data_IF_981605108516
#
_entry.id   IF_981605108516
#
_cell.length_a   1.000
_cell.length_b   1.000
_cell.length_c   1.000
_cell.angle_alpha   90.00
_cell.angle_beta   90.00
_cell.angle_gamma   90.00
#
_symmetry.space_group_name_H-M   'P 1'
#
loop_
_entity.id
_entity.type
_entity.pdbx_description
1 polymer ?
#
# COMPACT_ATOMS: atom_id res chain seq x y z
N UNK A 1 -22.63 12.95 22.48
CA UNK A 1 -21.42 12.47 21.45
C UNK A 1 -22.51 12.08 20.32
N UNK A 2 -21.77 12.21 19.01
CA UNK A 2 -22.10 11.71 17.95
C UNK A 2 -21.79 10.37 17.34
N UNK A 3 -22.85 9.56 16.90
CA UNK A 3 -22.25 8.36 16.86
C UNK A 3 -21.06 7.85 15.61
N UNK A 4 -20.49 6.97 16.16
CA UNK A 4 -19.37 7.02 15.61
C UNK A 4 -19.42 6.83 13.65
N UNK A 5 -19.97 6.56 13.28
CA UNK A 5 -20.52 6.45 11.35
C UNK A 5 -21.09 7.84 11.35
N UNK A 6 -21.55 8.59 12.16
CA UNK A 6 -22.04 9.99 11.69
C UNK A 6 -21.16 10.96 11.55
N UNK A 7 -19.78 10.53 12.53
CA UNK A 7 -18.71 11.45 12.89
C UNK A 7 -18.04 11.66 11.74
N UNK A 8 -17.69 9.87 11.58
CA UNK A 8 -17.05 9.45 10.19
C UNK A 8 -17.69 10.24 8.45
N UNK A 9 -18.58 9.58 8.62
CA UNK A 9 -19.26 10.59 7.21
C UNK A 9 -19.23 12.01 7.35
N UNK A 10 -18.92 12.34 8.34
CA UNK A 10 -18.81 13.95 8.47
C UNK A 10 -17.42 14.40 8.19
N UNK A 11 -16.79 13.62 8.22
CA UNK A 11 -14.93 13.49 8.53
C UNK A 11 -14.60 13.25 6.88
N UNK A 12 -15.20 12.22 6.37
CA UNK A 12 -14.97 11.97 5.07
C UNK A 12 -15.33 13.04 3.86
N UNK A 13 -16.45 14.27 4.45
CA UNK A 13 -17.20 14.82 3.51
C UNK A 13 -16.37 15.97 3.67
N UNK A 14 -15.74 16.53 4.44
CA UNK A 14 -14.66 17.69 5.07
C UNK A 14 -13.27 17.73 4.68
N UNK A 15 -12.84 16.39 4.73
CA UNK A 15 -11.60 16.14 4.68
C UNK A 15 -10.83 16.45 3.25
N UNK A 16 -9.50 17.05 2.89
CA UNK A 16 -8.80 15.83 1.70
C UNK A 16 -8.88 14.63 1.52
N UNK A 17 -8.79 14.44 0.10
CA UNK A 17 -9.25 13.22 -0.23
C UNK A 17 -8.40 11.74 -0.08
N UNK A 18 -6.88 12.27 0.40
CA UNK A 18 -5.82 11.18 0.80
C UNK A 18 -6.31 11.02 2.37
N UNK A 19 -6.44 12.22 3.15
CA UNK A 19 -7.08 12.23 4.62
C UNK A 19 -8.31 11.49 4.84
N UNK A 20 -9.64 11.33 3.90
CA UNK A 20 -10.51 11.21 3.86
C UNK A 20 -10.31 9.47 3.49
N UNK A 21 -9.95 9.13 2.59
CA UNK A 21 -9.41 7.76 2.52
C UNK A 21 -8.63 7.10 4.05
N UNK A 22 -7.28 7.82 4.62
CA UNK A 22 -6.92 7.03 5.64
C UNK A 22 -7.63 6.90 6.45
N UNK A 23 -8.19 7.52 7.23
CA UNK A 23 -9.36 7.99 7.89
C UNK A 23 -10.61 6.84 8.13
N UNK A 24 -10.99 6.86 6.50
CA UNK A 24 -12.05 5.64 6.43
C UNK A 24 -11.51 3.93 6.44
N UNK A 25 -10.04 4.19 6.02
CA UNK A 25 -9.01 2.73 5.98
C UNK A 25 -9.20 2.45 7.42
N UNK A 26 -8.47 3.77 8.48
CA UNK A 26 -8.16 3.44 9.63
C UNK A 26 -9.10 2.89 10.56
N UNK A 27 -10.24 3.28 10.73
CA UNK A 27 -11.78 3.05 11.38
C UNK A 27 -12.48 2.00 10.47
N UNK A 28 -12.58 1.60 9.46
CA UNK A 28 -13.00 0.40 8.60
C UNK A 28 -12.22 -0.51 9.02
N UNK A 29 -10.93 -0.70 9.26
CA UNK A 29 -9.97 -1.85 9.03
C UNK A 29 -10.64 -2.69 9.98
N UNK A 30 -10.57 -2.10 11.89
CA UNK A 30 -10.99 -3.18 12.76
C UNK A 30 -12.58 -3.68 12.86
N UNK A 31 -13.11 -3.35 11.99
CA UNK A 31 -14.95 -3.01 12.02
C UNK A 31 -15.03 -4.43 10.63
N UNK A 32 -14.78 -4.18 9.55
CA UNK A 32 -14.82 -5.14 8.19
C UNK A 32 -15.46 -4.24 7.50
N UNK A 33 -15.45 -4.55 6.06
CA UNK A 33 -16.50 -4.76 4.80
C UNK A 33 -17.81 -4.36 5.16
N UNK A 34 -18.68 -4.82 6.14
CA UNK A 34 -19.47 -4.60 6.11
C UNK A 34 -20.30 -2.90 6.70
N UNK A 35 -19.42 -2.25 7.72
CA UNK A 35 -18.87 -1.03 8.02
C UNK A 35 -18.85 -0.13 6.99
N UNK A 36 -18.16 -0.93 6.35
CA UNK A 36 -17.39 0.25 4.99
C UNK A 36 -18.38 0.62 4.15
N UNK A 37 -18.90 -0.38 3.91
CA UNK A 37 -20.08 -0.28 3.06
C UNK A 37 -21.62 0.78 3.39
N UNK A 38 -21.57 0.53 4.96
CA UNK A 38 -22.63 1.57 5.59
C UNK A 38 -22.26 3.13 4.80
N UNK A 39 -21.13 2.94 5.61
CA UNK A 39 -19.94 4.57 5.47
C UNK A 39 -20.75 4.73 4.09
N UNK A 40 -20.11 4.27 2.79
CA UNK A 40 -20.06 4.30 1.58
C UNK A 40 -21.30 4.76 1.26
N UNK A 41 -22.44 4.04 1.35
CA UNK A 41 -23.78 4.02 1.32
C UNK A 41 -24.45 5.74 2.18
N UNK A 42 -23.69 5.88 3.15
CA UNK A 42 -24.34 7.05 3.33
C UNK A 42 -23.66 8.46 2.86
N UNK A 43 -22.35 8.49 3.00
CA UNK A 43 -21.69 9.45 1.41
C UNK A 43 -22.16 9.50 0.36
N UNK A 44 -22.71 8.36 -0.39
CA UNK A 44 -22.73 8.46 -1.44
C UNK A 44 -24.33 9.43 -2.24
N UNK A 45 -25.21 9.20 -0.78
CA UNK A 45 -26.59 10.23 -0.29
C UNK A 45 -26.25 11.65 -0.84
N UNK A 46 -24.94 11.75 -0.13
CA UNK A 46 -24.56 13.45 -0.43
C UNK A 46 -23.43 13.95 -1.15
N UNK A 47 -22.47 12.85 -1.88
CA UNK A 47 -21.64 13.06 -2.84
C UNK A 47 -21.30 11.56 -3.40
N UNK A 48 -22.07 11.21 -4.41
CA UNK A 48 -21.88 10.00 -5.02
C UNK A 48 -20.43 10.11 -6.20
N UNK A 49 -20.00 10.47 -6.65
CA UNK A 49 -18.43 10.72 -6.74
C UNK A 49 -17.60 10.19 -6.11
N UNK A 50 -17.79 11.12 -5.12
CA UNK A 50 -16.79 11.18 -3.67
C UNK A 50 -16.98 9.48 -3.19
N UNK A 51 -17.93 9.30 -3.12
CA UNK A 51 -17.97 7.53 -2.44
C UNK A 51 -17.68 6.65 -3.37
N UNK A 52 -17.71 6.66 -4.91
CA UNK A 52 -17.55 6.10 -5.49
C UNK A 52 -15.85 6.35 -5.67
N UNK A 53 -15.34 7.02 -5.52
CA UNK A 53 -13.74 7.34 -5.80
C UNK A 53 -13.55 6.88 -4.31
N UNK A 54 -13.42 6.26 -3.55
CA UNK A 54 -13.17 6.13 -2.31
C UNK A 54 -13.72 4.58 -2.41
N UNK A 55 -14.66 4.13 -2.76
CA UNK A 55 -14.68 2.47 -3.16
C UNK A 55 -13.76 1.81 -3.87
N UNK A 56 -13.20 3.04 -5.02
CA UNK A 56 -12.11 2.34 -6.12
C UNK A 56 -10.67 1.93 -5.01
N UNK A 57 -10.35 3.25 -4.30
CA UNK A 57 -8.73 3.37 -3.49
C UNK A 57 -8.78 2.63 -2.49
N UNK A 58 -10.08 2.31 -1.72
CA UNK A 58 -9.62 1.63 -0.06
C UNK A 58 -9.62 0.51 -0.09
N UNK A 59 -8.47 0.58 1.10
CA UNK A 59 -7.53 -0.72 1.08
C UNK A 59 -7.08 -1.21 2.77
N UNK A 60 -8.01 -1.49 3.24
CA UNK A 60 -7.89 -2.09 4.53
C UNK A 60 -6.77 -2.79 4.91
N UNK A 61 -5.56 -3.44 4.08
CA UNK A 61 -4.88 -3.58 4.56
C UNK A 61 -3.95 -2.89 4.89
N UNK A 62 -4.20 -1.34 4.83
CA UNK A 62 -3.08 -0.14 5.11
C UNK A 62 -3.71 0.11 6.12
N UNK A 63 -2.18 -0.11 6.73
CA UNK A 63 -2.21 0.42 8.60
C UNK A 63 -1.80 1.67 8.84
N UNK A 64 -1.42 2.80 7.99
CA UNK A 64 -1.05 3.80 8.68
C UNK A 64 -1.41 4.85 7.11
N UNK A 65 -1.53 6.10 7.51
CA UNK A 65 -1.95 7.21 6.92
C UNK A 65 -0.54 7.10 5.33
N UNK A 66 0.64 6.71 5.96
CA UNK A 66 1.54 7.17 4.94
C UNK A 66 1.66 5.91 4.16
N UNK A 67 1.63 4.97 4.46
CA UNK A 67 1.43 3.43 4.21
C UNK A 67 -0.11 3.64 2.86
N UNK A 68 -0.64 4.39 2.96
CA UNK A 68 -2.01 4.95 2.02
C UNK A 68 -1.75 5.60 0.78
N UNK A 69 -0.87 6.64 1.57
CA UNK A 69 -0.30 8.06 0.80
C UNK A 69 0.50 7.20 -0.23
N UNK A 70 1.69 6.76 -0.14
CA UNK A 70 2.71 6.17 -0.69
C UNK A 70 1.92 5.04 -2.06
N UNK A 71 1.33 3.77 -1.42
CA UNK A 71 0.36 2.79 -1.94
C UNK A 71 -0.37 3.83 -3.14
N UNK A 72 -1.03 4.68 -2.92
CA UNK A 72 -1.85 5.78 -4.01
C UNK A 72 -0.71 6.00 -5.15
N UNK A 73 0.32 6.59 -4.27
CA UNK A 73 1.53 6.99 -5.43
C UNK A 73 1.99 6.14 -5.96
N UNK A 74 2.64 5.23 -5.49
CA UNK A 74 2.77 3.94 -6.51
C UNK A 74 2.30 3.50 -7.77
N UNK A 75 0.60 3.13 -6.92
CA UNK A 75 -0.65 3.47 -8.29
C UNK A 75 -0.99 4.22 -9.31
N UNK A 76 -1.11 5.43 -8.69
CA UNK A 76 -0.72 6.39 -9.43
C UNK A 76 0.47 6.72 -10.68
N UNK A 77 1.62 6.21 -10.33
CA UNK A 77 2.78 6.15 -11.35
C UNK A 77 2.50 4.53 -12.03
N UNK A 78 1.18 3.70 -12.24
CA UNK A 78 0.62 2.91 -12.87
C UNK A 78 1.76 1.32 -12.61
N UNK A 79 2.23 1.27 -11.27
CA UNK A 79 2.68 0.09 -10.97
C UNK A 79 1.34 -0.67 -10.22
N UNK A 80 1.63 -1.88 -10.20
CA UNK A 80 0.78 -2.71 -9.58
C UNK A 80 1.14 -2.77 -8.25
N UNK A 81 0.16 -2.67 -7.19
CA UNK A 81 0.63 -2.90 -5.52
C UNK A 81 -0.11 -3.99 -4.87
N UNK A 82 0.22 -4.71 -4.13
CA UNK A 82 -0.37 -5.22 -3.04
C UNK A 82 0.16 -4.74 -1.52
N UNK A 83 -1.17 -4.17 -1.21
CA UNK A 83 -0.98 -4.16 0.36
C UNK A 83 -1.18 -5.16 1.72
N UNK A 84 -0.48 -4.68 2.44
CA UNK A 84 -0.35 -5.93 3.75
C UNK A 84 0.20 -7.15 3.36
N UNK A 85 1.06 -7.69 2.01
CA UNK A 85 0.87 -8.37 1.24
C UNK A 85 1.54 -9.52 2.17
N UNK A 86 1.29 -10.86 2.59
CA UNK A 86 1.82 -11.66 3.65
C UNK A 86 2.81 -12.65 2.54
N UNK A 87 4.25 -12.20 2.52
CA UNK A 87 5.11 -13.35 0.73
C UNK A 87 5.19 -14.02 2.46
N UNK A 88 5.68 -15.66 1.47
CA UNK A 88 6.09 -16.75 1.88
C UNK A 88 7.17 -16.66 2.39
N UNK A 89 7.51 -17.29 4.05
CA UNK A 89 8.95 -17.27 4.29
C UNK A 89 9.28 -15.92 5.05
N UNK A 90 8.71 -14.87 4.39
CA UNK A 90 9.08 -13.12 4.73
C UNK A 90 8.38 -12.94 6.47
N UNK A 91 7.02 -13.23 6.05
CA UNK A 91 5.96 -12.26 6.66
C UNK A 91 5.22 -11.66 5.91
N UNK A 92 4.32 -10.90 6.72
CA UNK A 92 3.94 -9.58 6.34
C UNK A 92 4.70 -8.53 5.63
N UNK A 93 4.52 -7.48 4.74
CA UNK A 93 5.07 -6.49 4.45
C UNK A 93 4.29 -5.48 4.37
N UNK A 94 4.66 -4.26 4.21
CA UNK A 94 3.60 -3.07 3.94
C UNK A 94 2.78 -3.12 2.64
N UNK A 95 4.04 -2.92 1.44
CA UNK A 95 3.61 -3.03 0.24
C UNK A 95 4.47 -4.24 -0.69
N UNK A 96 4.05 -4.87 -1.57
CA UNK A 96 4.87 -5.17 -2.66
C UNK A 96 4.03 -4.92 -4.21
N UNK A 97 5.20 -4.68 -5.04
CA UNK A 97 4.94 -3.89 -5.65
C UNK A 97 5.58 -4.71 -7.05
N UNK A 98 5.06 -4.43 -8.01
CA UNK A 98 5.34 -5.11 -9.28
C UNK A 98 5.96 -6.98 -8.91
N UNK A 99 5.39 -7.34 -8.00
CA UNK A 99 5.98 -8.84 -7.58
C UNK A 99 7.27 -8.80 -7.04
N UNK A 100 8.35 -7.92 -6.99
CA UNK A 100 10.36 -7.72 -7.37
C UNK A 100 10.41 -6.84 -6.39
N UNK A 101 9.71 -6.05 -5.81
CA UNK A 101 10.11 -4.68 -4.53
C UNK A 101 9.61 -4.45 -3.54
N UNK A 102 9.61 -4.99 -2.45
CA UNK A 102 8.86 -4.85 -0.70
C UNK A 102 9.30 -3.82 -1.01
N UNK A 103 8.56 -2.07 -0.35
CA UNK A 103 8.34 -1.68 0.56
C UNK A 103 7.81 -1.60 1.55
N UNK A 104 9.26 -1.36 2.70
CA UNK A 104 8.60 -1.00 4.48
C UNK A 104 8.67 0.18 4.92
N UNK A 105 7.98 0.54 5.64
CA UNK A 105 7.87 2.02 5.91
C UNK A 105 7.94 1.83 7.64
N UNK A 106 9.47 2.04 8.21
CA UNK A 106 9.54 1.72 9.16
C UNK A 106 8.89 2.92 10.10
N UNK A 107 8.36 3.01 10.60
CA UNK A 107 7.87 3.95 11.81
C UNK A 107 8.73 3.78 13.04
N UNK A 108 9.43 4.51 13.45
CA UNK A 108 10.62 4.81 14.22
C UNK A 108 10.22 3.83 15.70
N UNK A 109 10.31 2.65 15.89
CA UNK A 109 9.98 2.19 17.24
C UNK A 109 11.54 2.05 17.84
N UNK A 110 11.11 3.08 18.43
CA UNK A 110 12.13 3.47 19.99
C UNK A 110 11.08 2.31 20.40
N UNK A 111 12.44 1.35 20.86
CA UNK A 111 12.23 -0.36 21.71
C UNK A 111 12.33 -1.22 21.01
N UNK A 112 13.21 -1.17 20.07
CA UNK A 112 13.26 -2.62 19.09
C UNK A 112 14.33 -3.48 20.25
N UNK A 113 13.57 -3.72 20.90
CA UNK A 113 13.96 -5.40 21.85
C UNK A 113 14.46 -6.21 21.02
N UNK A 114 15.65 -6.52 21.41
CA UNK A 114 17.43 -8.41 20.55
C UNK A 114 16.38 -8.42 19.50
N UNK A 115 15.31 -9.16 20.37
CA UNK A 115 14.19 -10.01 19.05
C UNK A 115 13.93 -9.63 18.19
N UNK A 116 13.50 -8.58 17.95
CA UNK A 116 13.10 -7.88 16.77
C UNK A 116 13.81 -7.48 15.45
N UNK A 117 14.95 -7.15 15.95
CA UNK A 117 16.46 -7.13 15.52
C UNK A 117 16.78 -8.39 14.81
N UNK A 118 16.22 -9.27 15.39
CA UNK A 118 16.84 -10.92 14.78
C UNK A 118 15.55 -11.27 14.12
N UNK A 119 14.70 -10.64 14.15
CA UNK A 119 13.24 -11.27 13.45
C UNK A 119 13.48 -10.48 12.02
N UNK A 120 14.21 -9.21 11.64
CA UNK A 120 13.67 -8.37 10.54
C UNK A 120 15.16 -8.62 10.27
N UNK A 121 16.39 -9.15 10.32
CA UNK A 121 17.47 -9.69 9.67
C UNK A 121 17.29 -11.03 9.24
N UNK A 122 16.10 -11.94 9.72
CA UNK A 122 15.66 -13.09 9.16
C UNK A 122 14.68 -12.92 8.23
N UNK A 123 13.87 -11.74 8.15
CA UNK A 123 13.00 -11.79 7.20
C UNK A 123 13.58 -11.02 5.91
N UNK A 124 14.71 -10.16 5.72
CA UNK A 124 15.49 -9.22 5.05
C UNK A 124 16.40 -10.52 3.91
N UNK A 125 16.72 -11.35 4.93
CA UNK A 125 17.23 -12.90 4.30
C UNK A 125 16.46 -13.65 3.62
N UNK A 126 15.22 -13.90 4.03
CA UNK A 126 14.41 -14.25 3.00
C UNK A 126 13.64 -14.07 2.04
N UNK A 127 13.34 -12.77 2.27
CA UNK A 127 13.17 -11.98 1.04
C UNK A 127 14.11 -11.75 -0.06
N UNK A 128 15.71 -11.69 0.16
CA UNK A 128 16.81 -11.95 -1.15
C UNK A 128 16.48 -12.99 -1.24
N UNK A 129 16.43 -14.54 -0.26
CA UNK A 129 16.12 -15.88 -1.38
C UNK A 129 15.05 -16.00 -1.96
N UNK A 130 14.13 -14.95 -2.28
CA UNK A 130 13.02 -15.07 -3.24
C UNK A 130 12.99 -14.32 -4.25
N UNK A 131 14.64 -13.48 -4.30
CA UNK A 131 15.05 -12.58 -5.49
C UNK A 131 14.23 -11.17 -5.20
N UNK A 132 13.17 -10.76 -4.33
CA UNK A 132 13.17 -9.65 -3.76
C UNK A 132 13.75 -8.72 -3.42
N UNK A 133 13.91 -7.41 -4.29
CA UNK A 133 14.76 -6.13 -3.27
C UNK A 133 13.53 -5.50 -2.28
N UNK A 134 14.50 -5.43 -0.74
CA UNK A 134 13.46 -4.75 0.18
C UNK A 134 13.94 -3.05 0.30
N UNK A 135 13.28 -2.26 -0.04
CA UNK A 135 13.43 -0.88 0.39
C UNK A 135 12.76 -0.68 1.62
N UNK A 136 13.51 -0.05 2.36
CA UNK A 136 13.32 0.59 4.05
C UNK A 136 12.95 1.73 3.70
N UNK A 137 12.00 2.35 4.04
CA UNK A 137 12.13 3.95 4.69
C UNK A 137 11.70 4.20 5.95
N UNK A 138 12.30 5.21 6.40
CA UNK A 138 12.10 5.54 7.74
C UNK A 138 10.72 6.58 7.71
N UNK A 139 10.11 6.89 8.39
CA UNK A 139 8.99 7.72 8.56
C UNK A 139 9.14 8.83 7.37
N UNK A 140 10.76 9.43 8.43
CA UNK A 140 10.41 10.93 7.64
C UNK A 140 10.84 11.11 6.39
N UNK A 141 11.64 9.57 6.10
CA UNK A 141 12.19 9.64 4.58
C UNK A 141 11.15 9.22 3.62
N UNK A 142 9.70 8.22 4.19
CA UNK A 142 8.58 7.96 3.41
C UNK A 142 8.02 9.43 2.40
N UNK A 143 8.60 10.11 2.03
CA UNK A 143 7.73 11.04 1.15
C UNK A 143 7.47 9.90 -0.31
N UNK A 144 6.44 10.56 -0.77
CA UNK A 144 5.65 9.36 -1.98
C UNK A 144 6.13 9.78 -3.06
N UNK A 145 6.70 10.90 -3.19
CA UNK A 145 7.76 11.53 -4.65
C UNK A 145 8.89 10.66 -4.52
N UNK A 146 9.67 10.83 -3.64
CA UNK A 146 10.81 10.43 -3.43
C UNK A 146 10.93 8.51 -3.39
N UNK A 147 9.89 7.65 -2.99
CA UNK A 147 9.85 6.46 -2.84
C UNK A 147 8.97 6.05 -3.92
N UNK A 148 8.01 6.50 -5.29
CA UNK A 148 8.14 6.09 -6.00
C UNK A 148 9.13 6.41 -6.99
N UNK A 149 10.16 7.69 -7.02
CA UNK A 149 11.44 7.42 -7.86
C UNK A 149 12.63 6.03 -7.68
N UNK A 150 12.47 5.59 -6.27
CA UNK A 150 13.24 4.66 -6.29
C UNK A 150 12.79 3.82 -6.51
N UNK A 151 11.20 3.40 -6.40
CA UNK A 151 10.74 2.44 -6.51
C UNK A 151 10.89 1.76 -8.43
N UNK A 152 10.66 3.26 -9.27
CA UNK A 152 10.69 2.68 -10.41
C UNK A 152 12.12 2.50 -10.89
N UNK A 153 12.84 3.31 -10.30
CA UNK A 153 14.37 3.39 -10.67
C UNK A 153 14.33 1.28 -10.21
N UNK A 154 14.36 1.08 -9.65
CA UNK A 154 15.01 -0.75 -9.00
C UNK A 154 13.30 -1.78 -10.13
N UNK A 155 12.80 -1.18 -10.74
CA UNK A 155 11.66 -2.07 -11.02
C UNK A 155 12.02 -1.97 -12.34
N UNK A 156 12.46 -1.04 -13.24
CA UNK A 156 13.21 -0.68 -14.11
C UNK A 156 14.50 -1.71 -14.56
N UNK A 157 15.73 -1.50 -13.50
CA UNK A 157 16.76 -2.27 -13.24
C UNK A 157 16.12 -3.80 -12.95
N UNK A 158 15.13 -4.71 -12.39
CA UNK A 158 14.79 -5.76 -12.65
C UNK A 158 13.79 -6.25 -13.64
N UNK A 159 13.73 -5.32 -14.50
CA UNK A 159 12.72 -5.58 -15.86
C UNK A 159 14.10 -6.09 -16.57
N UNK A 160 15.49 -5.18 -17.02
CA UNK A 160 16.47 -5.89 -17.18
C UNK A 160 16.84 -7.01 -16.83
N UNK A 161 17.17 -6.82 -16.17
CA UNK A 161 18.20 -8.27 -15.31
C UNK A 161 16.91 -8.34 -13.85
N UNK A 162 16.07 -9.31 -14.14
CA UNK A 162 14.95 -10.21 -12.93
C UNK A 162 16.36 -10.86 -11.92
N UNK A 163 15.92 -10.42 -10.67
CA UNK A 163 16.96 -11.17 -9.54
C UNK A 163 15.88 -12.63 -9.24
N UNK A 164 16.64 -13.63 -9.59
CA UNK A 164 15.92 -15.00 -9.77
C UNK A 164 15.68 -15.70 -7.79
N UNK A 165 14.72 -16.16 -7.80
CA UNK A 165 14.71 -16.85 -6.41
C UNK A 165 16.09 -18.08 -6.01
N UNK A 166 16.70 -18.33 -5.34
CA UNK A 166 17.96 -19.20 -5.29
C UNK A 166 17.36 -20.40 -5.58
N UNK A 167 17.83 -21.52 -6.24
CA UNK A 167 17.83 -22.89 -6.72
C UNK A 167 17.15 -23.69 -5.54
N UNK A 168 17.36 -23.31 -4.19
CA UNK A 168 16.46 -24.12 -3.28
C UNK A 168 15.57 -23.71 -2.84
N UNK A 169 15.23 -22.68 -2.91
CA UNK A 169 13.85 -22.47 -2.97
C UNK A 169 12.81 -23.23 -3.41
N UNK A 170 11.91 -24.13 -2.98
CA UNK A 170 10.68 -24.82 -3.48
C UNK A 170 9.58 -24.10 -4.30
N UNK A 171 9.43 -24.77 -5.54
CA UNK A 171 8.49 -24.36 -6.65
C UNK A 171 6.95 -24.14 -6.25
N UNK A 172 6.80 -24.34 -5.23
CA UNK A 172 5.26 -24.09 -4.88
C UNK A 172 5.57 -22.85 -3.62
N UNK A 173 6.57 -22.39 -3.40
CA UNK A 173 6.86 -20.90 -2.50
C UNK A 173 6.90 -19.97 -3.93
N UNK A 174 7.31 -20.40 -4.68
CA UNK A 174 7.49 -18.83 -5.75
C UNK A 174 6.49 -19.04 -6.39
N UNK A 175 5.48 -20.16 -6.80
CA UNK A 175 4.16 -20.03 -7.26
C UNK A 175 2.94 -19.46 -5.82
N UNK A 176 3.20 -19.41 -5.34
CA UNK A 176 2.63 -19.05 -4.13
C UNK A 176 3.29 -17.14 -4.09
N UNK A 177 4.59 -16.67 -4.41
CA UNK A 177 4.66 -15.40 -4.30
C UNK A 177 4.26 -14.78 -6.00
N UNK A 178 3.81 -15.70 -7.04
CA UNK A 178 3.47 -15.27 -8.77
C UNK A 178 2.23 -15.49 -8.24
N UNK A 179 1.43 -16.10 -7.35
CA UNK A 179 -0.43 -15.66 -7.42
C UNK A 179 -0.32 -14.42 -6.52
N UNK A 180 0.55 -14.26 -5.83
CA UNK A 180 0.67 -13.29 -4.32
C UNK A 180 0.48 -11.09 -5.61
N UNK A 181 1.61 -11.66 -6.54
CA UNK A 181 1.95 -10.38 -7.35
C UNK A 181 0.73 -10.17 -8.46
N UNK A 182 0.17 -11.27 -8.77
CA UNK A 182 -1.43 -11.11 -9.60
C UNK A 182 -2.36 -10.68 -8.80
N UNK A 183 -2.54 -10.70 -7.38
CA UNK A 183 -3.42 -9.68 -6.97
C UNK A 183 -3.21 -8.28 -6.91
N UNK A 184 -2.02 -7.66 -7.07
CA UNK A 184 -1.68 -5.89 -7.16
C UNK A 184 -2.84 -5.57 -7.94
N UNK A 185 -2.77 -4.75 -6.83
CA UNK A 185 -4.10 -3.45 -8.16
C UNK A 185 -3.27 -2.61 -8.42
N UNK A 186 -3.26 -2.40 -10.00
CA UNK A 186 -3.16 -1.03 -10.68
C UNK A 186 -4.16 0.00 -10.73
N UNK A 187 -4.97 0.15 -9.78
CA UNK A 187 -6.61 1.08 -10.19
C UNK A 187 -6.07 2.36 -8.87
N UNK A 188 -6.62 3.57 -9.78
CA UNK A 188 -6.80 5.07 -8.59
C UNK A 188 -7.66 5.33 -9.67
N UNK A 189 -8.88 6.16 -8.71
CA UNK A 189 -9.53 7.24 -8.92
C UNK A 189 -8.94 8.52 -9.46
N UNK A 190 -9.76 9.28 -10.48
CA UNK A 190 -9.33 9.99 -10.60
C UNK A 190 -8.77 11.33 -9.47
N UNK A 191 -9.76 11.36 -8.42
CA UNK A 191 -9.01 12.06 -7.11
C UNK A 191 -8.05 11.66 -6.32
N UNK A 192 -7.58 10.54 -6.78
CA UNK A 192 -6.40 9.68 -5.69
C UNK A 192 -5.19 10.27 -6.90
N UNK A 193 -5.50 9.93 -8.28
CA UNK A 193 -4.25 10.70 -9.19
C UNK A 193 -4.20 12.07 -8.69
N UNK A 194 -5.01 13.08 -9.23
CA UNK A 194 -4.91 14.50 -8.68
C UNK A 194 -4.34 15.10 -7.53
N UNK A 195 -5.03 14.04 -6.48
CA UNK A 195 -3.99 14.03 -5.05
C UNK A 195 -2.50 13.87 -4.54
N UNK A 196 -2.27 13.02 -5.82
CA UNK A 196 -0.43 12.56 -6.03
C UNK A 196 -0.33 13.69 -6.78
N UNK A 197 -0.58 14.58 -7.35
CA UNK A 197 -0.13 15.18 -8.81
C UNK A 197 0.24 14.84 -9.72
N UNK A 198 -0.19 13.70 -10.29
CA UNK A 198 -0.09 13.02 -11.51
C UNK A 198 -0.74 13.32 -12.59
N UNK A 199 -1.66 14.50 -12.07
CA UNK A 199 -2.49 15.41 -13.55
C UNK A 199 -1.87 16.27 -13.29
N UNK A 200 -0.43 16.18 -14.47
CA UNK A 200 1.03 16.78 -15.56
C UNK A 200 -0.49 16.55 -16.88
N UNK A 201 -0.85 17.98 -17.73
CA UNK A 201 -1.57 17.85 -18.36
C UNK A 201 -1.23 16.97 -19.78
N UNK A 202 -2.04 16.58 -20.32
CA UNK A 202 -1.14 15.96 -21.81
C UNK A 202 -1.05 17.62 -22.93
N UNK A 203 -0.15 17.60 -23.10
CA UNK A 203 -0.18 19.14 -23.56
C UNK A 203 -0.64 18.58 -25.18
N UNK A 204 -1.50 19.85 -25.12
CA UNK A 204 -2.29 19.89 -26.59
C UNK A 204 -2.20 18.64 -27.80
#
# INVERSE_FOLDING_TARGET
MQPLPDALVRAVLCLRYVEALSTLEAVARPRGHVFLEEILVRVATVRAGLAADLATDVDLASRSAVETRVRLALRAAGLHVVAGARVPGVGEVDLLVEGCVVVEIDGFAYHGDRRQYRTDRRRDRAAARLGLVVLRFAFEDADPAAVVSEVLGHVAALRERPHQPLPTVPEEVVDQLRALARKGLNRSSPRARQAMGTERGVPS
#
